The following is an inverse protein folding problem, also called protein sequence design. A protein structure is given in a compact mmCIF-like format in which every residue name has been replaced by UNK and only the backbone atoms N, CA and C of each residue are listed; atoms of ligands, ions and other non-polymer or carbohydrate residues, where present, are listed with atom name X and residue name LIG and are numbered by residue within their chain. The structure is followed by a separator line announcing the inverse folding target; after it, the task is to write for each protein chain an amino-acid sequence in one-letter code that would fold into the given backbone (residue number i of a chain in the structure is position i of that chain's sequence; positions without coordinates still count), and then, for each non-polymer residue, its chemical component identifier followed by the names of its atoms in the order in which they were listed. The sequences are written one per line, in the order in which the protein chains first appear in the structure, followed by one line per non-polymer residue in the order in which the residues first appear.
data_IF_836353997308
#
_entry.id   IF_836353997308
#
_cell.length_a   1.000
_cell.length_b   1.000
_cell.length_c   1.000
_cell.angle_alpha   90.00
_cell.angle_beta   90.00
_cell.angle_gamma   90.00
#
_symmetry.space_group_name_H-M   'P 1'
#
loop_
_entity.id
_entity.type
_entity.pdbx_description
1 polymer ?
#
# COMPACT_ATOMS: atom_id res chain seq x y z
N UNK A 1 -19.00 31.52 -8.97
CA UNK A 1 -18.22 29.71 -9.11
C UNK A 1 -18.94 28.81 -10.15
N UNK A 2 -18.08 28.64 -10.96
CA UNK A 2 -18.26 27.57 -11.64
C UNK A 2 -18.78 25.81 -11.03
N UNK A 3 -19.81 25.83 -10.12
CA UNK A 3 -20.07 24.35 -9.48
C UNK A 3 -19.57 23.07 -10.04
N UNK A 4 -18.22 23.33 -10.13
CA UNK A 4 -17.09 22.25 -10.59
C UNK A 4 -17.30 21.25 -9.47
N UNK A 5 -17.91 20.18 -10.16
CA UNK A 5 -17.71 18.73 -9.44
C UNK A 5 -16.30 18.29 -8.99
N UNK A 6 -15.86 19.12 -9.30
CA UNK A 6 -13.33 18.55 -9.49
C UNK A 6 -13.60 19.53 -8.37
N UNK A 7 -13.97 20.56 -7.42
CA UNK A 7 -13.36 21.68 -6.17
C UNK A 7 -13.49 20.30 -5.25
N UNK A 8 -13.91 19.42 -5.30
CA UNK A 8 -13.40 18.57 -4.03
C UNK A 8 -12.36 17.61 -4.00
N UNK A 9 -11.31 17.69 -4.86
CA UNK A 9 -10.54 17.63 -5.60
C UNK A 9 -9.17 17.97 -5.55
N UNK A 10 -9.40 19.59 -5.23
CA UNK A 10 -8.73 20.78 -5.51
C UNK A 10 -8.22 20.19 -3.97
N UNK A 11 -6.58 20.37 -3.76
CA UNK A 11 -5.77 20.53 -2.78
C UNK A 11 -5.57 21.79 -1.91
N UNK A 12 -5.95 22.83 -2.86
CA UNK A 12 -5.59 24.17 -2.50
C UNK A 12 -7.01 25.14 -2.19
N UNK A 13 -6.97 25.01 -0.83
CA UNK A 13 -8.69 25.61 -0.89
C UNK A 13 -8.69 27.05 0.10
N UNK A 14 -7.63 27.63 0.56
CA UNK A 14 -7.22 28.52 0.67
C UNK A 14 -5.82 29.28 1.08
N UNK A 15 -5.74 30.41 0.51
CA UNK A 15 -4.16 31.43 0.69
C UNK A 15 -3.13 30.24 0.54
N UNK A 16 -2.52 29.83 -0.40
CA UNK A 16 -1.28 28.71 -1.04
C UNK A 16 -0.95 28.15 -0.06
N UNK A 17 -1.52 27.41 0.85
CA UNK A 17 -1.25 26.41 2.00
C UNK A 17 -2.40 25.47 1.42
N UNK A 18 -2.09 23.99 1.40
CA UNK A 18 -2.73 23.12 1.01
C UNK A 18 -3.45 22.32 2.33
N UNK A 19 -4.09 23.06 2.99
CA UNK A 19 -4.71 22.13 4.05
C UNK A 19 -5.17 21.14 3.92
N UNK A 20 -5.88 20.99 2.91
CA UNK A 20 -6.76 19.43 2.66
C UNK A 20 -5.89 18.24 3.04
N UNK A 21 -4.72 18.53 2.59
CA UNK A 21 -4.07 17.55 3.55
C UNK A 21 -3.55 17.17 4.59
N UNK A 22 -4.20 17.81 5.47
CA UNK A 22 -4.50 17.25 6.98
C UNK A 22 -5.77 16.49 7.25
N UNK A 23 -6.24 16.17 5.99
CA UNK A 23 -7.22 15.04 6.26
C UNK A 23 -6.69 13.41 6.41
N UNK A 24 -5.44 13.60 5.88
CA UNK A 24 -5.10 12.13 6.07
C UNK A 24 -4.48 11.80 7.48
N UNK A 25 -4.32 12.71 8.64
CA UNK A 25 -3.79 12.52 9.61
C UNK A 25 -4.97 12.31 10.61
N UNK A 26 -6.61 12.45 10.13
CA UNK A 26 -7.72 11.64 10.60
C UNK A 26 -7.53 10.15 11.19
N UNK A 27 -6.75 9.09 10.48
CA UNK A 27 -6.61 8.17 10.74
C UNK A 27 -5.81 8.07 11.93
N UNK A 28 -5.20 8.78 12.51
CA UNK A 28 -4.68 8.32 13.89
C UNK A 28 -5.74 8.44 15.19
N UNK A 29 -6.96 8.89 14.69
CA UNK A 29 -8.08 9.27 15.82
C UNK A 29 -8.79 7.92 15.89
N UNK A 30 -8.76 7.23 14.77
CA UNK A 30 -9.42 6.14 14.83
C UNK A 30 -8.55 4.90 15.41
N UNK A 31 -7.37 5.12 15.47
CA UNK A 31 -6.48 3.75 16.08
C UNK A 31 -6.49 3.56 17.17
N UNK A 32 -7.53 2.01 17.87
CA UNK A 32 -7.76 1.96 19.09
C UNK A 32 -6.67 1.71 20.33
N UNK A 33 -6.34 3.20 21.26
CA UNK A 33 -6.18 3.09 22.24
C UNK A 33 -5.85 1.90 23.44
N UNK A 34 -4.79 1.11 24.18
CA UNK A 34 -5.12 0.51 24.79
C UNK A 34 -4.27 0.80 26.32
N UNK A 35 -6.03 2.16 27.15
CA UNK A 35 -5.60 2.46 28.29
C UNK A 35 -5.85 0.97 29.35
N UNK A 36 -6.74 0.46 29.12
CA UNK A 36 -7.63 -0.30 30.07
C UNK A 36 -7.35 -2.21 29.98
N UNK A 37 -6.86 -3.00 30.92
CA UNK A 37 -6.93 -4.12 30.60
C UNK A 37 -8.09 -5.00 30.03
N UNK A 38 -9.35 -4.48 30.16
CA UNK A 38 -10.38 -5.10 29.14
C UNK A 38 -10.68 -3.75 28.06
N UNK A 39 -10.31 -4.88 26.61
CA UNK A 39 -10.56 -3.93 25.50
C UNK A 39 -12.23 -3.45 25.38
N UNK A 40 -12.18 -1.97 24.67
CA UNK A 40 -14.05 -1.70 24.39
C UNK A 40 -14.17 -2.29 23.45
N UNK A 41 -15.55 -2.19 23.19
CA UNK A 41 -15.92 -2.84 21.74
C UNK A 41 -15.51 -2.73 20.86
N UNK A 42 -14.76 -1.19 20.23
CA UNK A 42 -14.68 -0.91 19.31
C UNK A 42 -12.47 -1.59 19.21
N UNK A 43 -11.88 -1.64 19.92
CA UNK A 43 -10.71 -1.81 20.55
C UNK A 43 -10.90 -3.74 20.05
N UNK A 44 -12.08 -4.20 20.97
CA UNK A 44 -11.85 -6.08 20.35
C UNK A 44 -12.37 -5.73 18.66
N UNK A 45 -13.15 -5.48 17.96
CA UNK A 45 -13.30 -5.12 16.39
C UNK A 45 -11.96 -5.14 15.87
N UNK A 46 -10.92 -4.25 16.54
CA UNK A 46 -9.99 -3.67 15.55
C UNK A 46 -8.68 -5.36 15.79
N UNK A 47 -9.02 -5.57 17.11
CA UNK A 47 -7.84 -6.90 17.58
C UNK A 47 -8.75 -8.45 16.42
N UNK A 48 -9.95 -8.37 16.69
CA UNK A 48 -10.31 -9.42 15.63
C UNK A 48 -9.91 -9.35 14.18
N UNK A 49 -10.14 -8.08 13.43
CA UNK A 49 -9.71 -7.94 12.36
C UNK A 49 -8.06 -7.92 12.23
N UNK A 50 -7.64 -7.72 13.01
CA UNK A 50 -6.07 -8.16 12.88
C UNK A 50 -5.52 -9.47 13.04
N UNK A 51 -6.48 -9.60 14.05
CA UNK A 51 -6.39 -11.90 14.15
C UNK A 51 -6.42 -12.68 12.59
N UNK A 52 -8.04 -12.25 11.98
CA UNK A 52 -8.23 -12.79 10.45
C UNK A 52 -6.57 -12.22 9.76
N UNK A 53 -6.56 -11.21 9.32
CA UNK A 53 -5.05 -10.85 8.62
C UNK A 53 -4.28 -11.19 8.55
N UNK A 54 -3.72 -11.58 9.94
CA UNK A 54 -2.46 -12.17 10.48
C UNK A 54 -2.59 -13.85 10.34
N UNK A 55 -3.80 -14.30 10.40
CA UNK A 55 -3.65 -15.65 9.87
C UNK A 55 -4.11 -16.42 7.88
N UNK A 56 -4.68 -15.02 7.07
CA UNK A 56 -4.72 -14.95 5.83
C UNK A 56 -3.46 -14.74 5.65
N UNK A 57 -1.84 -14.18 6.13
CA UNK A 57 -0.87 -14.13 5.77
C UNK A 57 0.17 -15.10 6.30
N UNK A 58 -0.33 -16.06 6.99
CA UNK A 58 0.28 -16.97 8.09
C UNK A 58 0.35 -18.25 6.71
N UNK A 59 -0.78 -18.43 5.81
CA UNK A 59 -1.50 -19.26 5.28
C UNK A 59 -0.65 -19.07 3.93
N UNK A 60 -0.45 -17.99 4.02
CA UNK A 60 0.54 -17.00 2.23
C UNK A 60 2.01 -17.46 2.35
N UNK A 61 2.46 -17.17 3.60
CA UNK A 61 4.25 -16.97 3.78
C UNK A 61 4.28 -18.47 4.44
N UNK A 62 5.39 -18.90 4.03
CA UNK A 62 6.03 -20.18 4.57
C UNK A 62 6.67 -19.74 5.95
N UNK A 63 6.22 -20.60 6.58
CA UNK A 63 6.51 -20.56 8.19
C UNK A 63 7.51 -19.76 8.85
N UNK A 64 8.17 -19.62 7.88
CA UNK A 64 9.65 -18.91 8.09
C UNK A 64 9.83 -17.26 8.35
N UNK A 65 8.67 -16.65 8.19
CA UNK A 65 8.56 -15.51 7.51
C UNK A 65 8.00 -14.19 9.19
N UNK A 66 9.08 -13.42 9.68
CA UNK A 66 9.13 -12.63 10.92
C UNK A 66 7.83 -12.12 10.87
N UNK A 67 6.99 -12.22 12.09
CA UNK A 67 5.70 -11.43 12.50
C UNK A 67 5.76 -9.86 11.83
N UNK A 68 7.05 -9.21 12.35
CA UNK A 68 7.15 -8.26 12.01
C UNK A 68 7.35 -7.56 10.21
N UNK A 69 7.24 -8.35 9.49
CA UNK A 69 7.16 -8.17 8.25
C UNK A 69 5.35 -8.24 7.81
N UNK A 70 4.83 -8.72 8.12
CA UNK A 70 3.44 -9.26 8.25
C UNK A 70 2.72 -7.70 8.89
N UNK A 71 3.65 -7.14 10.26
CA UNK A 71 3.12 -5.95 10.85
C UNK A 71 2.72 -4.80 9.60
N UNK A 72 3.79 -4.49 8.76
CA UNK A 72 4.23 -3.68 7.76
C UNK A 72 3.01 -3.55 6.95
N UNK A 73 2.54 -5.24 6.23
CA UNK A 73 1.50 -5.40 5.33
C UNK A 73 0.28 -4.81 5.77
N UNK A 74 -0.25 -5.27 7.12
CA UNK A 74 -1.21 -4.75 8.12
C UNK A 74 -1.67 -3.58 8.26
N UNK A 75 -0.57 -2.48 8.57
CA UNK A 75 -0.73 -1.48 8.76
C UNK A 75 -0.70 -0.47 7.33
N UNK A 76 -0.22 -0.85 5.94
CA UNK A 76 -1.03 -0.28 4.68
C UNK A 76 -1.81 -0.82 5.04
N UNK A 77 -2.63 -2.35 4.89
CA UNK A 77 -3.83 -2.40 4.60
C UNK A 77 -4.90 -1.30 5.77
N UNK A 78 -4.61 -1.22 6.79
CA UNK A 78 -5.44 -0.16 7.78
C UNK A 78 -5.25 1.16 7.66
N UNK A 79 -4.37 1.62 7.10
CA UNK A 79 -4.23 2.91 6.82
C UNK A 79 -5.11 3.32 5.56
N UNK A 80 -5.00 2.64 4.57
CA UNK A 80 -5.45 3.36 3.28
C UNK A 80 -7.07 2.13 3.18
N UNK A 81 -7.83 1.66 4.01
CA UNK A 81 -9.23 1.25 4.47
C UNK A 81 -9.67 2.15 5.20
N UNK A 82 -9.12 2.60 5.93
CA UNK A 82 -9.05 3.98 6.64
C UNK A 82 -9.61 5.14 6.16
N UNK A 83 -8.95 5.66 5.44
CA UNK A 83 -8.75 6.71 3.92
C UNK A 83 -9.71 6.73 3.31
N UNK A 84 -10.02 5.27 2.74
CA UNK A 84 -11.16 5.11 2.29
C UNK A 84 -12.81 5.24 2.59
N UNK A 85 -12.54 4.64 4.11
CA UNK A 85 -13.77 4.96 4.27
C UNK A 85 -13.96 6.35 5.21
N UNK A 86 -13.03 7.29 5.29
CA UNK A 86 -13.04 8.65 5.20
C UNK A 86 -13.71 9.79 4.30
N UNK A 87 -13.01 8.87 3.09
CA UNK A 87 -13.46 9.29 1.76
C UNK A 87 -15.29 9.12 1.59
N UNK A 88 -15.86 8.67 1.87
CA UNK A 88 -17.18 7.86 1.59
C UNK A 88 -18.29 9.05 2.62
N UNK A 89 -17.89 9.55 3.62
CA UNK A 89 -18.38 10.90 4.15
C UNK A 89 -18.73 12.35 3.72
N UNK A 90 -19.70 12.82 2.81
CA UNK A 90 -19.86 14.03 2.47
C UNK A 90 -18.79 15.00 3.14
N UNK A 91 -18.27 15.99 1.87
CA UNK A 91 -17.37 17.15 2.06
C UNK A 91 -16.01 16.85 2.77
N UNK A 92 -15.42 15.16 3.26
CA UNK A 92 -14.30 15.11 3.44
C UNK A 92 -13.26 14.90 2.21
N UNK A 93 -12.07 15.61 2.02
CA UNK A 93 -11.11 15.42 0.95
C UNK A 93 -10.26 14.11 0.67
N UNK A 94 -10.11 13.25 0.21
CA UNK A 94 -9.66 11.89 -0.53
C UNK A 94 -8.62 12.34 -0.72
N UNK A 95 -7.30 11.90 0.50
CA UNK A 95 -6.08 11.84 0.11
C UNK A 95 -5.30 11.00 -1.13
N UNK A 96 -6.70 9.16 -0.95
CA UNK A 96 -6.28 8.37 -1.70
C UNK A 96 -6.62 8.61 -3.20
N UNK A 97 -7.39 9.74 -3.94
CA UNK A 97 -7.57 9.80 -5.46
C UNK A 97 -6.84 10.71 -5.89
N UNK A 98 -5.70 10.75 -5.40
CA UNK A 98 -4.44 11.88 -5.57
C UNK A 98 -3.62 10.59 -6.38
N UNK A 99 -2.96 10.67 -7.47
CA UNK A 99 -1.91 9.61 -7.45
C UNK A 99 -0.79 9.84 -7.35
N UNK A 100 -0.67 11.38 -6.45
CA UNK A 100 1.11 11.72 -6.13
C UNK A 100 1.12 10.86 -4.48
N UNK A 101 -0.49 10.49 -3.61
CA UNK A 101 -0.65 9.97 -2.81
C UNK A 101 0.00 8.40 -2.82
N UNK A 102 -0.65 7.78 -4.23
CA UNK A 102 -0.87 6.63 -4.16
C UNK A 102 1.09 6.41 -4.80
N UNK A 103 1.66 6.60 -5.55
CA UNK A 103 2.51 6.66 -6.55
C UNK A 103 3.69 6.96 -5.50
N UNK A 104 3.54 7.55 -4.07
CA UNK A 104 4.72 7.24 -3.64
C UNK A 104 4.75 5.70 -2.71
N UNK A 105 3.22 5.64 -1.97
CA UNK A 105 3.16 4.54 -1.41
C UNK A 105 3.79 3.53 -1.95
N UNK A 106 3.32 3.02 -3.40
CA UNK A 106 3.81 2.18 -4.27
C UNK A 106 5.46 2.17 -4.38
N UNK A 107 5.47 3.16 -4.70
CA UNK A 107 7.02 3.39 -5.38
C UNK A 107 8.17 2.90 -3.70
N UNK A 108 7.88 3.40 -2.67
CA UNK A 108 8.63 3.24 -1.47
C UNK A 108 8.51 1.83 -1.12
N UNK A 109 7.37 0.94 -1.57
CA UNK A 109 7.35 -0.54 -1.08
C UNK A 109 7.62 -1.46 -2.05
N UNK A 110 7.73 -1.03 -3.32
CA UNK A 110 8.60 -1.69 -4.27
C UNK A 110 10.06 -1.67 -3.91
N UNK A 111 10.25 -0.42 -3.92
CA UNK A 111 11.85 -0.03 -3.83
C UNK A 111 12.54 -0.86 -2.35
N UNK A 112 11.68 -0.97 -1.13
CA UNK A 112 12.34 -1.66 -0.45
C UNK A 112 12.72 -3.42 -0.60
N UNK A 113 11.60 -3.62 -1.54
CA UNK A 113 11.49 -5.49 -2.45
C UNK A 113 12.26 -5.56 -2.84
N UNK A 114 13.01 -5.23 -3.97
CA UNK A 114 13.84 -4.74 -4.84
C UNK A 114 15.54 -4.80 -4.10
N UNK A 115 15.75 -3.83 -3.12
CA UNK A 115 16.53 -3.82 -2.30
C UNK A 115 17.03 -5.20 -1.43
N UNK A 116 15.35 -5.40 -0.68
CA UNK A 116 15.89 -6.33 0.14
C UNK A 116 16.25 -7.94 -0.59
N UNK A 117 15.82 -8.35 -1.78
CA UNK A 117 15.43 -9.19 -2.30
C UNK A 117 17.29 -9.12 -2.92
N UNK A 118 17.46 -8.18 -3.69
CA UNK A 118 19.07 -8.09 -3.88
C UNK A 118 20.08 -8.32 -2.83
N UNK A 119 20.07 -7.60 -1.84
CA UNK A 119 20.62 -7.81 -0.56
C UNK A 119 20.66 -9.55 -0.19
N UNK A 120 19.55 -9.98 0.33
CA UNK A 120 19.71 -11.65 0.30
C UNK A 120 20.08 -13.01 -0.65
N UNK A 121 19.67 -12.76 -1.67
CA UNK A 121 19.71 -14.00 -2.77
C UNK A 121 19.65 -12.78 -4.17
N UNK A 122 20.93 -12.41 -4.62
CA UNK A 122 20.88 -11.95 -5.92
C UNK A 122 21.40 -13.07 -6.66
N UNK A 123 21.19 -13.97 -7.07
CA UNK A 123 21.49 -15.43 -7.79
C UNK A 123 20.29 -15.68 -8.14
N UNK A 124 19.45 -15.57 -6.90
CA UNK A 124 17.99 -16.08 -7.13
C UNK A 124 17.10 -15.24 -7.84
N UNK A 125 17.22 -13.81 -7.49
CA UNK A 125 16.78 -12.82 -8.58
C UNK A 125 16.67 -12.72 -9.87
N UNK A 126 17.85 -13.13 -10.17
CA UNK A 126 18.44 -13.26 -11.54
C UNK A 126 17.96 -14.26 -11.79
N UNK A 127 17.69 -15.38 -11.59
CA UNK A 127 16.60 -16.65 -12.48
C UNK A 127 15.62 -16.25 -12.30
N UNK A 128 14.90 -15.37 -11.48
CA UNK A 128 13.40 -15.41 -11.62
C UNK A 128 13.16 -14.68 -13.05
N UNK A 129 14.40 -13.78 -13.73
CA UNK A 129 14.08 -13.07 -15.01
C UNK A 129 13.44 -14.15 -15.85
N UNK A 130 14.27 -15.28 -16.19
CA UNK A 130 14.25 -16.24 -17.19
C UNK A 130 12.91 -16.99 -16.83
N UNK A 131 11.89 -17.51 -17.35
CA UNK A 131 11.04 -18.30 -17.39
C UNK A 131 11.66 -20.30 -17.16
N UNK A 132 11.41 -20.58 -16.50
CA UNK A 132 12.26 -22.32 -16.65
C UNK A 132 11.27 -22.53 -17.81
N UNK A 133 12.50 -23.45 -18.85
CA UNK A 133 11.65 -24.22 -20.06
C UNK A 133 11.95 -23.29 -21.29
N UNK A 134 12.43 -21.85 -21.31
CA UNK A 134 12.65 -21.26 -22.43
C UNK A 134 13.66 -21.20 -23.56
N UNK A 135 13.66 -22.08 -25.21
CA UNK A 135 14.32 -21.63 -25.45
C UNK A 135 15.22 -20.65 -25.59
N UNK A 136 16.86 -21.07 -26.00
CA UNK A 136 18.04 -20.42 -25.81
C UNK A 136 17.91 -19.42 -26.92
N UNK A 137 17.40 -19.00 -27.69
CA UNK A 137 17.25 -18.09 -28.85
C UNK A 137 16.40 -16.68 -28.28
N UNK A 138 15.60 -17.31 -27.21
CA UNK A 138 14.54 -16.47 -27.08
C UNK A 138 14.62 -15.58 -25.70
N UNK A 139 15.65 -16.52 -24.85
CA UNK A 139 16.21 -15.80 -23.38
C UNK A 139 16.77 -14.42 -23.49
N UNK A 140 17.39 -13.52 -24.49
CA UNK A 140 17.46 -12.47 -24.47
C UNK A 140 15.91 -11.06 -24.21
N UNK A 141 14.89 -11.65 -25.21
CA UNK A 141 13.99 -10.79 -25.15
C UNK A 141 13.46 -10.79 -24.08
N UNK A 142 13.11 -12.57 -23.08
CA UNK A 142 12.22 -12.95 -22.06
C UNK A 142 12.53 -12.07 -21.39
N UNK A 143 13.72 -11.69 -20.95
CA UNK A 143 14.70 -11.01 -19.81
C UNK A 143 14.27 -9.20 -19.71
N UNK A 144 14.19 -8.64 -21.15
CA UNK A 144 13.66 -7.54 -21.60
C UNK A 144 12.16 -7.32 -21.21
N UNK A 145 11.40 -8.25 -21.78
CA UNK A 145 10.08 -8.24 -21.01
C UNK A 145 9.81 -7.79 -19.64
N UNK A 146 10.36 -9.32 -18.68
CA UNK A 146 10.64 -9.63 -17.13
C UNK A 146 10.67 -8.20 -16.73
N UNK A 147 12.44 -7.56 -16.94
CA UNK A 147 12.24 -6.56 -16.49
C UNK A 147 11.92 -5.10 -16.73
N UNK A 148 10.64 -4.90 -17.89
CA UNK A 148 10.04 -4.01 -17.71
C UNK A 148 8.73 -4.22 -17.37
N UNK A 149 8.19 -5.37 -16.93
CA UNK A 149 6.97 -6.19 -16.44
C UNK A 149 7.21 -5.56 -15.24
N UNK A 150 8.39 -5.67 -14.00
CA UNK A 150 9.00 -5.20 -12.93
C UNK A 150 8.70 -3.77 -12.33
N UNK A 151 9.24 -3.50 -13.52
CA UNK A 151 9.30 -1.39 -13.12
C UNK A 151 8.01 -1.15 -13.68
N UNK A 152 6.72 -1.81 -14.50
CA UNK A 152 5.46 -1.46 -14.73
C UNK A 152 4.87 -1.60 -13.09
N UNK A 153 5.20 -2.73 -12.39
CA UNK A 153 4.17 -3.13 -10.65
C UNK A 153 3.99 -1.77 -10.32
N UNK A 154 4.78 -1.00 -9.45
CA UNK A 154 4.17 0.12 -9.15
C UNK A 154 3.89 0.79 -9.39
N UNK A 155 3.68 1.25 -10.68
CA UNK A 155 2.75 2.32 -11.63
C UNK A 155 1.28 1.25 -11.23
N UNK A 156 1.55 0.58 -11.70
CA UNK A 156 0.37 -0.31 -11.87
C UNK A 156 -0.77 -0.54 -10.52
N UNK A 157 0.21 -0.60 -9.57
CA UNK A 157 -0.42 -0.53 -8.05
C UNK A 157 -0.69 0.83 -7.24
N UNK A 158 0.16 1.73 -8.26
CA UNK A 158 -0.78 3.40 -7.91
C UNK A 158 -1.82 4.03 -8.78
N UNK A 159 -2.21 3.85 -9.70
CA UNK A 159 -3.25 4.07 -10.80
C UNK A 159 -4.36 2.93 -10.52
N UNK A 160 -3.88 1.96 -9.76
CA UNK A 160 -5.40 0.73 -9.34
C UNK A 160 -6.09 1.30 -7.81
N UNK A 161 -5.50 2.30 -7.05
CA UNK A 161 -5.46 2.86 -5.97
C UNK A 161 -5.70 4.31 -5.68
N UNK A 162 -5.66 5.35 -6.61
CA UNK A 162 -5.72 6.88 -7.25
C UNK A 162 -7.26 6.51 -7.76
#
# INVERSE_FOLDING_TARGET
MMMNLFSIFDPTTSMSISLNWLSMFYIFLFLPNLYWLIPSRFQYLWIMTFKYLLNEFYMLLDNKINVINCLIFISLFSLILLNNFMGMFSYIFTASSHLSFSMSLSLMLWLIFMIFGWMINMNRMFTHLVPQGTPSILMPFMVLIETISNIIRPLTLAVRLS
#
